data_IF_489546501809
#
_entry.id   IF_489546501809
#
_cell.length_a   1.000
_cell.length_b   1.000
_cell.length_c   1.000
_cell.angle_alpha   90.00
_cell.angle_beta   90.00
_cell.angle_gamma   90.00
#
_symmetry.space_group_name_H-M   'P 1'
#
loop_
_entity.id
_entity.type
_entity.pdbx_description
1 polymer ?
#
# COMPACT_ATOMS: atom_id res chain seq x y z
N UNK A 1 -2.31 51.76 -27.45
CA UNK A 1 -3.12 51.41 -27.86
C UNK A 1 -2.53 50.61 -28.98
N UNK A 2 -2.28 49.27 -29.20
CA UNK A 2 -2.96 47.92 -29.35
C UNK A 2 -3.90 48.59 -31.02
N UNK A 3 -3.39 48.08 -32.26
CA UNK A 3 -3.01 46.50 -32.45
C UNK A 3 -3.23 46.41 -33.84
N UNK A 4 -3.15 44.61 -34.63
CA UNK A 4 -2.57 44.12 -34.98
C UNK A 4 -2.33 43.44 -35.98
N UNK A 5 -1.78 42.96 -37.13
CA UNK A 5 -2.11 42.20 -38.40
C UNK A 5 -0.58 41.40 -38.36
N UNK A 6 -0.43 40.28 -37.98
CA UNK A 6 0.81 39.65 -38.27
C UNK A 6 0.42 38.55 -38.70
N UNK A 7 0.81 38.30 -40.22
CA UNK A 7 0.45 37.18 -40.95
C UNK A 7 0.42 36.00 -40.83
N UNK A 8 -0.73 35.20 -41.32
CA UNK A 8 -0.49 33.61 -41.32
C UNK A 8 0.78 33.07 -41.77
N UNK A 9 1.86 32.29 -41.50
CA UNK A 9 2.33 31.72 -42.55
C UNK A 9 2.26 30.00 -41.75
N UNK A 10 1.66 29.14 -42.58
CA UNK A 10 1.69 27.70 -42.80
C UNK A 10 2.77 27.27 -43.53
N UNK A 11 3.62 26.50 -42.64
CA UNK A 11 4.79 25.85 -43.56
C UNK A 11 4.44 24.65 -43.16
N UNK A 12 3.97 23.25 -43.86
CA UNK A 12 3.82 21.99 -43.45
C UNK A 12 5.34 21.20 -43.22
N UNK A 13 5.23 20.50 -42.45
CA UNK A 13 5.91 19.15 -42.38
C UNK A 13 7.60 19.15 -42.64
N UNK A 14 8.10 18.92 -41.63
CA UNK A 14 8.89 17.96 -41.69
C UNK A 14 9.19 16.60 -40.42
N UNK A 15 8.49 15.48 -40.97
CA UNK A 15 8.66 14.34 -39.61
C UNK A 15 10.55 13.87 -39.54
N UNK A 16 10.39 13.83 -38.30
CA UNK A 16 12.06 13.30 -38.05
C UNK A 16 11.30 11.58 -36.59
N UNK A 17 11.06 10.75 -37.57
CA UNK A 17 11.13 9.75 -36.44
C UNK A 17 12.58 9.27 -36.43
N UNK A 18 13.32 8.94 -35.62
CA UNK A 18 14.39 7.97 -34.90
C UNK A 18 14.69 8.07 -33.46
N UNK A 19 14.90 7.65 -32.58
CA UNK A 19 15.29 5.69 -32.46
C UNK A 19 14.62 5.15 -30.75
N UNK A 20 13.75 4.52 -30.76
CA UNK A 20 14.70 3.14 -30.61
C UNK A 20 15.64 3.40 -29.36
N UNK A 21 15.40 3.13 -27.99
CA UNK A 21 16.57 3.30 -27.09
C UNK A 21 16.23 1.98 -26.28
N UNK A 22 16.67 1.07 -26.27
CA UNK A 22 17.21 -0.02 -25.48
C UNK A 22 15.67 -1.12 -24.60
N UNK A 23 15.67 -2.10 -24.61
CA UNK A 23 14.78 -3.17 -24.25
C UNK A 23 15.80 -3.43 -22.58
N UNK A 24 15.19 -3.49 -21.47
CA UNK A 24 16.00 -4.35 -20.41
C UNK A 24 14.96 -5.77 -20.84
N UNK A 25 16.33 -6.56 -21.46
CA UNK A 25 16.13 -7.98 -21.54
C UNK A 25 16.50 -8.13 -20.04
N UNK A 26 15.03 -8.12 -19.13
CA UNK A 26 15.37 -9.01 -17.36
C UNK A 26 15.04 -10.08 -17.93
N UNK A 27 16.19 -10.91 -17.90
CA UNK A 27 16.46 -12.84 -18.00
C UNK A 27 15.84 -13.30 -16.74
N UNK A 28 14.35 -13.64 -16.95
CA UNK A 28 13.51 -14.71 -16.19
C UNK A 28 14.80 -15.50 -15.61
N UNK A 29 14.75 -15.40 -14.45
CA UNK A 29 15.49 -16.01 -13.17
C UNK A 29 14.38 -17.04 -12.92
N UNK A 30 13.78 -18.38 -13.33
CA UNK A 30 12.95 -19.38 -13.04
C UNK A 30 13.57 -19.52 -11.41
N UNK A 31 12.70 -19.07 -10.48
CA UNK A 31 12.28 -20.07 -9.05
C UNK A 31 12.52 -21.41 -9.03
N UNK A 32 13.86 -21.80 -8.47
CA UNK A 32 13.64 -23.18 -8.52
C UNK A 32 12.77 -24.14 -7.66
N UNK A 33 12.10 -24.66 -8.32
CA UNK A 33 10.65 -25.43 -7.65
C UNK A 33 10.73 -26.77 -6.56
N UNK A 34 12.12 -26.29 -5.35
CA UNK A 34 12.72 -27.27 -4.56
C UNK A 34 12.26 -27.25 -3.22
N UNK A 35 10.97 -26.16 -2.90
CA UNK A 35 10.60 -26.30 -1.71
C UNK A 35 9.21 -27.03 -1.41
N UNK A 36 8.67 -27.80 -2.14
CA UNK A 36 7.56 -28.47 -2.19
C UNK A 36 7.45 -30.12 -1.40
N UNK A 37 8.70 -30.51 -1.00
CA UNK A 37 9.34 -31.64 -0.87
C UNK A 37 10.00 -31.27 1.18
N UNK A 38 9.52 -30.86 2.05
CA UNK A 38 9.50 -30.70 3.28
C UNK A 38 8.32 -30.29 4.24
N UNK A 39 7.06 -30.72 3.34
CA UNK A 39 5.51 -30.73 3.90
C UNK A 39 5.06 -32.43 4.05
N UNK A 40 5.67 -33.39 4.64
CA UNK A 40 5.48 -34.76 5.06
C UNK A 40 6.26 -35.24 6.04
N UNK A 41 6.55 -34.72 7.20
CA UNK A 41 6.94 -35.35 8.70
C UNK A 41 6.84 -34.38 9.89
N UNK A 42 6.24 -34.55 10.80
CA UNK A 42 5.94 -33.93 11.92
C UNK A 42 4.91 -33.11 12.17
N UNK A 43 3.85 -33.86 11.66
CA UNK A 43 2.64 -33.49 12.10
C UNK A 43 2.85 -34.95 13.47
N UNK A 44 3.03 -34.38 14.92
CA UNK A 44 2.70 -34.67 16.06
C UNK A 44 3.31 -33.19 17.38
N UNK A 45 2.86 -33.07 18.29
CA UNK A 45 2.91 -32.93 19.77
C UNK A 45 3.38 -31.07 19.73
N UNK A 46 1.86 -30.14 20.59
CA UNK A 46 1.70 -30.02 21.20
C UNK A 46 2.54 -28.65 22.35
N UNK A 47 1.68 -27.71 21.93
CA UNK A 47 1.24 -26.99 23.47
C UNK A 47 0.66 -25.68 23.21
N UNK A 48 -0.41 -25.27 23.91
CA UNK A 48 -0.52 -24.32 24.92
C UNK A 48 -1.79 -23.14 23.72
N UNK A 49 -2.87 -23.67 23.26
CA UNK A 49 -4.14 -22.81 23.84
C UNK A 49 -3.98 -22.49 25.23
N UNK A 50 -3.10 -21.58 25.50
CA UNK A 50 -3.79 -20.96 26.86
C UNK A 50 -5.11 -20.89 27.25
N UNK A 51 -5.90 -21.15 28.49
CA UNK A 51 -6.95 -21.06 28.92
C UNK A 51 -6.95 -19.29 28.32
N UNK A 52 -8.24 -18.68 28.23
CA UNK A 52 -8.86 -17.63 28.13
C UNK A 52 -9.27 -17.09 29.48
N UNK A 53 -8.29 -15.98 30.02
CA UNK A 53 -8.32 -15.90 31.42
C UNK A 53 -9.94 -15.08 31.44
N UNK A 54 -10.67 -15.28 32.43
CA UNK A 54 -12.57 -14.81 33.25
C UNK A 54 -12.18 -13.48 32.72
N UNK A 55 -10.75 -13.21 33.24
CA UNK A 55 -11.28 -11.33 32.65
C UNK A 55 -10.95 -10.81 31.42
N UNK A 56 -10.29 -11.95 30.92
CA UNK A 56 -10.24 -11.29 29.17
C UNK A 56 -11.79 -11.70 28.36
N UNK A 57 -12.32 -12.37 28.82
CA UNK A 57 -13.83 -13.05 28.65
C UNK A 57 -14.89 -11.83 28.48
N UNK A 58 -14.79 -11.34 30.31
CA UNK A 58 -15.31 -9.97 30.79
C UNK A 58 -15.21 -8.60 30.10
N UNK A 59 -14.21 -8.39 30.30
CA UNK A 59 -13.43 -7.04 28.97
C UNK A 59 -14.28 -6.67 27.67
N UNK A 60 -14.24 -8.10 26.83
CA UNK A 60 -15.26 -8.56 25.57
C UNK A 60 -16.58 -8.08 25.81
N UNK A 61 -16.79 -8.40 26.97
CA UNK A 61 -18.44 -8.40 26.80
C UNK A 61 -18.81 -7.12 27.67
N UNK A 62 -17.73 -6.64 28.32
CA UNK A 62 -18.27 -4.97 28.52
C UNK A 62 -17.93 -4.24 27.73
N UNK A 63 -17.48 -4.35 26.22
CA UNK A 63 -17.18 -3.43 25.29
C UNK A 63 -16.02 -2.45 25.46
N UNK A 64 -15.13 -3.24 26.04
CA UNK A 64 -13.55 -2.93 26.37
C UNK A 64 -12.51 -3.84 25.15
N UNK A 65 -12.94 -3.72 24.49
CA UNK A 65 -11.84 -4.17 23.04
C UNK A 65 -10.23 -3.97 23.66
N UNK A 66 -9.44 -5.16 24.14
CA UNK A 66 -8.17 -4.48 25.10
C UNK A 66 -7.93 -4.03 23.71
N UNK A 67 -7.34 -2.56 24.36
CA UNK A 67 -6.53 -1.54 24.40
C UNK A 67 -5.42 -2.00 23.96
N UNK A 68 -4.48 -2.14 22.76
CA UNK A 68 -3.30 -2.96 22.69
C UNK A 68 -2.31 -1.36 23.35
N UNK A 69 -1.58 -1.73 24.43
CA UNK A 69 -1.23 -0.91 25.29
C UNK A 69 -0.36 0.30 24.43
N UNK A 70 -0.38 1.27 25.17
CA UNK A 70 -0.02 2.48 24.73
C UNK A 70 0.81 2.93 24.41
N UNK A 71 1.50 2.43 23.56
CA UNK A 71 2.66 2.03 22.86
C UNK A 71 2.05 2.52 21.14
N UNK A 72 2.24 3.79 20.99
CA UNK A 72 1.82 4.54 19.70
C UNK A 72 2.59 3.58 19.14
N UNK A 73 2.24 2.90 18.12
CA UNK A 73 2.41 2.18 16.92
C UNK A 73 3.07 2.91 15.38
N UNK A 74 4.63 3.11 15.35
CA UNK A 74 5.21 3.91 15.08
C UNK A 74 4.86 3.73 13.23
N UNK A 75 4.49 2.80 12.57
CA UNK A 75 3.80 2.38 11.37
C UNK A 75 2.15 1.54 11.89
N UNK A 76 1.51 2.10 10.76
CA UNK A 76 0.30 1.52 10.21
C UNK A 76 0.39 0.61 9.05
N UNK A 77 0.19 -0.69 9.09
CA UNK A 77 -0.24 -1.76 8.02
C UNK A 77 -1.73 -1.91 7.94
N UNK A 78 -1.56 -2.12 6.16
CA UNK A 78 -3.20 -2.10 5.71
C UNK A 78 -3.08 -3.51 4.84
N UNK A 79 -3.63 -4.36 4.72
CA UNK A 79 -3.98 -5.35 3.70
C UNK A 79 -5.33 -4.97 2.90
N UNK A 80 -4.94 -4.99 1.68
CA UNK A 80 -6.18 -5.17 0.63
C UNK A 80 -6.82 -6.48 0.14
N UNK A 81 -8.01 -6.29 0.53
CA UNK A 81 -8.31 -7.63 -0.89
C UNK A 81 -7.84 -7.53 -2.64
N UNK A 82 -7.33 -8.83 -3.16
CA UNK A 82 -6.60 -8.77 -4.38
C UNK A 82 -7.16 -8.06 -5.07
N UNK A 83 -8.79 -7.71 -5.32
CA UNK A 83 -9.96 -6.71 -6.40
C UNK A 83 -9.98 -5.57 -5.42
N UNK A 84 -10.11 -5.44 -4.19
CA UNK A 84 -10.77 -3.96 -3.82
C UNK A 84 -9.86 -3.12 -4.27
N UNK A 85 -10.46 -1.73 -4.40
CA UNK A 85 -9.87 -0.45 -4.54
C UNK A 85 -9.71 0.07 -3.01
N UNK A 86 -11.37 -0.61 -2.36
CA UNK A 86 -11.94 0.40 -1.53
C UNK A 86 -11.45 -0.07 -0.17
N UNK A 87 -11.53 1.13 0.81
CA UNK A 87 -11.13 1.04 1.87
C UNK A 87 -12.49 0.49 2.83
N UNK A 88 -12.16 -0.98 3.76
CA UNK A 88 -13.27 -1.20 4.52
C UNK A 88 -13.43 -0.38 5.75
N UNK A 89 -14.55 -0.75 6.36
CA UNK A 89 -14.65 0.43 8.13
C UNK A 89 -13.66 0.26 8.84
N UNK A 90 -13.27 -0.85 8.56
CA UNK A 90 -12.31 -1.34 9.79
C UNK A 90 -10.96 -0.54 9.44
N UNK A 91 -10.53 -0.46 8.52
CA UNK A 91 -9.31 0.09 7.87
C UNK A 91 -9.44 1.65 8.12
N UNK A 92 -10.40 2.32 7.86
CA UNK A 92 -10.88 3.59 8.00
C UNK A 92 -10.48 3.95 9.67
N UNK A 93 -11.24 3.11 10.29
CA UNK A 93 -10.97 3.11 11.79
C UNK A 93 -9.92 3.16 12.22
N UNK A 94 -9.19 2.19 11.60
CA UNK A 94 -7.22 2.28 12.03
C UNK A 94 -6.42 3.56 11.78
N UNK A 95 -7.28 4.03 9.90
CA UNK A 95 -6.48 5.53 9.55
C UNK A 95 -7.01 6.27 10.29
N UNK A 96 -7.94 6.42 10.93
CA UNK A 96 -8.25 7.28 11.87
C UNK A 96 -8.06 7.42 13.31
N UNK A 97 -7.76 6.15 13.57
CA UNK A 97 -7.01 6.22 14.70
C UNK A 97 -5.57 6.66 14.67
N UNK A 98 -5.10 6.18 13.82
CA UNK A 98 -3.19 6.30 13.57
C UNK A 98 -2.96 7.86 12.90
N UNK A 99 -4.01 8.32 12.93
CA UNK A 99 -3.77 9.85 12.47
C UNK A 99 -4.29 10.69 13.45
N UNK A 100 -5.24 10.73 14.20
CA UNK A 100 -5.69 11.42 15.24
C UNK A 100 -4.08 11.16 16.91
N UNK A 101 -3.59 10.95 16.65
CA UNK A 101 -2.62 10.41 17.70
C UNK A 101 -1.30 11.14 16.80
N UNK A 102 -1.36 11.97 15.95
CA UNK A 102 0.02 12.74 15.34
C UNK A 102 -0.66 13.62 14.59
N UNK A 103 -0.87 14.52 15.32
CA UNK A 103 -1.68 16.00 14.33
C UNK A 103 -0.92 16.39 13.73
N UNK A 104 -0.76 16.76 12.15
CA UNK A 104 -0.11 17.53 11.57
C UNK A 104 1.52 16.93 11.11
N UNK A 105 1.71 16.12 11.07
CA UNK A 105 2.91 15.08 10.51
C UNK A 105 2.94 14.96 9.15
N UNK A 106 4.12 15.13 8.57
CA UNK A 106 3.77 14.51 6.99
C UNK A 106 4.06 13.10 6.91
N UNK A 107 3.19 12.13 6.50
CA UNK A 107 2.68 10.85 6.26
C UNK A 107 3.66 10.21 5.44
N UNK A 108 4.61 8.64 5.14
CA UNK A 108 4.87 7.88 4.49
C UNK A 108 4.06 6.89 4.17
N UNK A 109 3.19 6.45 2.85
CA UNK A 109 2.48 5.96 1.99
C UNK A 109 3.13 4.97 1.65
N UNK A 110 3.65 3.82 1.76
CA UNK A 110 4.16 2.76 1.17
C UNK A 110 3.46 2.18 0.46
N UNK A 111 3.33 1.71 -0.84
CA UNK A 111 2.48 0.61 -1.71
C UNK A 111 3.19 -0.23 -2.56
N UNK A 112 3.00 -1.98 -1.62
CA UNK A 112 3.13 -3.33 -2.40
C UNK A 112 2.04 -3.02 -3.88
N UNK A 113 2.90 -3.66 -5.25
CA UNK A 113 2.36 -4.14 -6.12
C UNK A 113 1.07 -5.38 -5.76
N UNK A 114 -0.26 -5.41 -6.23
CA UNK A 114 -1.28 -6.22 -6.15
C UNK A 114 -0.74 -7.50 -6.10
N UNK A 115 -1.53 -8.88 -5.81
CA UNK A 115 -0.96 -10.15 -6.18
C UNK A 115 -1.26 -10.29 -7.66
N UNK A 116 -1.96 -9.65 -8.70
CA UNK A 116 -2.57 -9.99 -10.02
C UNK A 116 -1.06 -10.03 -10.84
N UNK A 117 -0.98 -10.77 -11.95
CA UNK A 117 -0.14 -11.29 -12.76
C UNK A 117 0.44 -10.59 -13.43
N UNK A 118 -0.19 -9.35 -14.00
CA UNK A 118 0.32 -8.53 -14.77
C UNK A 118 1.07 -6.91 -14.16
N UNK A 119 2.41 -7.16 -14.40
CA UNK A 119 3.15 -5.69 -13.47
C UNK A 119 2.28 -4.98 -13.92
N UNK A 120 2.34 -4.04 -14.53
CA UNK A 120 1.55 -2.79 -14.79
C UNK A 120 0.50 -2.36 -14.25
N UNK A 121 -0.87 -3.76 -14.59
CA UNK A 121 -1.87 -3.74 -13.70
C UNK A 121 -1.69 -3.48 -12.01
N UNK A 122 -0.55 -4.85 -11.59
CA UNK A 122 -0.12 -4.68 -10.19
C UNK A 122 0.25 -2.91 -9.47
N UNK A 123 0.97 -2.54 -10.09
CA UNK A 123 1.69 -0.92 -9.93
C UNK A 123 0.47 -0.49 -9.82
N UNK A 124 -0.55 -0.49 -10.96
CA UNK A 124 -1.49 0.58 -11.15
C UNK A 124 -2.51 0.35 -10.17
N UNK A 125 -2.80 -0.52 -9.86
CA UNK A 125 -3.92 -1.00 -8.74
C UNK A 125 -3.02 -0.71 -7.22
N UNK A 126 -1.77 -0.75 -6.89
CA UNK A 126 -1.32 -0.47 -5.72
C UNK A 126 -1.09 0.93 -5.33
N UNK A 127 -0.91 1.90 -7.03
CA UNK A 127 -0.71 3.32 -6.53
C UNK A 127 -2.44 3.53 -6.34
N UNK A 128 -3.23 3.50 -7.07
CA UNK A 128 -4.63 3.65 -6.79
C UNK A 128 -5.19 3.95 -5.00
N UNK A 129 -4.92 2.56 -4.77
CA UNK A 129 -4.95 2.42 -3.88
C UNK A 129 -4.65 3.52 -2.83
N UNK A 130 -3.00 3.66 -2.57
CA UNK A 130 -2.02 4.66 -1.71
C UNK A 130 -2.89 5.73 -1.97
N UNK A 131 -3.20 6.44 -3.44
CA UNK A 131 -4.05 7.77 -3.09
C UNK A 131 -5.09 7.67 -2.85
N UNK A 132 -5.88 6.45 -2.21
CA UNK A 132 -6.80 6.68 -1.45
C UNK A 132 -6.48 6.39 -0.02
N UNK A 133 -5.81 5.96 0.21
CA UNK A 133 -5.14 6.36 1.74
C UNK A 133 -4.83 7.84 2.00
N UNK A 134 -3.79 8.01 0.93
CA UNK A 134 -3.29 9.75 0.82
C UNK A 134 -4.44 10.55 1.27
N UNK A 135 -5.10 10.44 -0.03
CA UNK A 135 -6.61 11.31 0.32
C UNK A 135 -7.41 11.44 1.70
N UNK A 136 -7.28 10.24 2.44
CA UNK A 136 -8.53 9.82 3.47
C UNK A 136 -7.49 10.57 4.96
N UNK A 137 -6.07 10.31 5.23
CA UNK A 137 -5.16 11.11 5.65
C UNK A 137 -5.26 13.08 5.26
N UNK A 138 -5.10 13.50 4.19
CA UNK A 138 -4.95 14.47 3.63
C UNK A 138 -6.39 15.09 4.29
N UNK A 139 -7.70 14.65 4.26
CA UNK A 139 -8.79 15.37 4.83
C UNK A 139 -8.61 15.63 5.94
N UNK A 140 -7.47 15.01 7.06
CA UNK A 140 -7.18 15.48 8.11
C UNK A 140 -5.91 15.87 8.98
N UNK A 141 -5.88 17.21 7.95
CA UNK A 141 -4.52 17.85 8.05
C UNK A 141 -3.58 17.38 7.80
N UNK A 142 -2.93 15.75 7.36
CA UNK A 142 -1.62 15.64 7.10
C UNK A 142 -1.60 15.62 5.98
N UNK A 143 0.05 15.95 5.29
CA UNK A 143 0.43 15.74 4.07
C UNK A 143 0.88 14.46 3.83
N UNK A 144 0.66 13.56 2.74
CA UNK A 144 1.58 12.36 2.38
C UNK A 144 2.39 12.33 1.27
N UNK A 145 3.23 11.77 1.49
CA UNK A 145 4.41 11.18 0.26
C UNK A 145 3.76 9.92 -0.25
N UNK A 146 3.89 9.45 -1.02
CA UNK A 146 3.34 8.15 -1.70
C UNK A 146 4.97 7.69 -2.46
N UNK A 147 5.33 5.77 -2.41
CA UNK A 147 6.03 5.39 -2.87
C UNK A 147 5.73 4.36 -3.00
N UNK A 148 6.15 3.50 -4.01
CA UNK A 148 6.37 2.18 -4.54
C UNK A 148 6.98 1.02 -3.55
N UNK A 149 6.83 0.18 -2.99
CA UNK A 149 7.94 -0.56 -2.52
C UNK A 149 7.41 -2.06 -2.93
N UNK A 150 8.21 -2.68 -3.44
CA UNK A 150 8.20 -3.70 -4.29
C UNK A 150 8.40 -5.06 -3.11
N UNK A 151 9.33 -4.85 -2.46
CA UNK A 151 9.67 -5.62 -1.48
C UNK A 151 8.77 -6.28 -0.45
N UNK A 152 7.63 -4.86 -0.14
CA UNK A 152 6.77 -5.41 0.81
C UNK A 152 5.81 -6.43 0.12
N UNK A 153 4.57 -7.52 1.08
CA UNK A 153 3.91 -8.21 0.87
C UNK A 153 3.07 -7.66 -0.25
N UNK A 154 2.60 -8.39 -0.95
CA UNK A 154 1.35 -8.02 -2.02
C UNK A 154 0.30 -7.30 -1.29
N UNK A 155 -0.38 -6.88 -2.18
CA UNK A 155 -1.74 -6.07 -1.40
C UNK A 155 -1.72 -5.24 0.00
N UNK A 156 -0.21 -5.38 0.40
CA UNK A 156 -0.31 -4.27 1.47
C UNK A 156 -0.09 -2.83 1.12
N UNK A 157 -0.24 -2.34 2.24
CA UNK A 157 0.32 -0.41 1.86
C UNK A 157 0.55 -0.47 3.74
N UNK A 158 1.82 0.57 3.74
CA UNK A 158 2.32 0.43 5.16
C UNK A 158 1.92 2.07 5.02
N UNK A 159 2.04 2.60 6.44
CA UNK A 159 1.36 4.06 6.41
C UNK A 159 2.89 4.00 8.07
N UNK A 160 3.49 5.40 7.38
CA UNK A 160 4.75 5.35 8.38
C UNK A 160 4.79 7.19 8.56
N UNK A 161 5.47 7.64 9.50
CA UNK A 161 6.28 9.19 9.78
C UNK A 161 7.64 8.93 8.68
N UNK A 162 7.21 10.04 7.97
CA UNK A 162 8.27 10.57 7.18
C UNK A 162 9.18 11.12 7.86
N UNK A 163 10.48 10.47 7.75
CA UNK A 163 12.11 10.95 8.31
C UNK A 163 12.82 12.02 7.86
#
# INVERSE_FOLDING_TARGET
MMSALIRAIRFAALTSTVALASGCATTLQTPDLNLITRQAADAEQSSQAGAISISEMLSRARGQSAQPNGQTEKTLELRFTSRSLELTASQQDALNRYANTRPSQTLQVDCAPSATSDPVTAASVAVSRCIKVSRFLEKRTHTTAISLQPTLEPDQIRVSESE
#
